data_IF_565160983502
#
_entry.id   IF_565160983502
#
_cell.length_a   1.000
_cell.length_b   1.000
_cell.length_c   1.000
_cell.angle_alpha   90.00
_cell.angle_beta   90.00
_cell.angle_gamma   90.00
#
_symmetry.space_group_name_H-M   'P 1'
#
loop_
_entity.id
_entity.type
_entity.pdbx_description
1 polymer ?
#
# COMPACT_ATOMS: atom_id res chain seq x y z
N UNK A 1 6.58 11.66 24.96
CA UNK A 1 7.65 10.76 23.81
C UNK A 1 6.71 10.10 22.95
N UNK A 2 6.12 11.05 21.63
CA UNK A 2 5.58 10.44 20.92
C UNK A 2 6.34 8.67 20.41
N UNK A 3 5.62 7.53 21.08
CA UNK A 3 6.15 6.52 20.27
C UNK A 3 6.71 6.22 18.91
N UNK A 4 7.53 5.29 18.83
CA UNK A 4 7.85 5.53 17.14
C UNK A 4 6.54 4.72 17.03
N UNK A 5 5.66 5.77 15.85
CA UNK A 5 4.90 4.95 15.18
C UNK A 5 5.55 4.20 14.00
N UNK A 6 5.04 3.18 13.89
CA UNK A 6 5.22 2.55 12.63
C UNK A 6 4.54 3.33 11.53
N UNK A 7 5.54 3.59 10.72
CA UNK A 7 4.85 4.39 9.69
C UNK A 7 4.02 3.12 8.27
N UNK A 8 3.11 2.74 8.50
CA UNK A 8 1.91 2.58 7.12
C UNK A 8 1.92 3.34 6.66
N UNK A 9 2.18 2.95 5.41
CA UNK A 9 1.21 3.82 3.91
C UNK A 9 0.89 2.74 3.37
N UNK A 10 -0.75 3.16 2.43
CA UNK A 10 -1.52 2.53 1.65
C UNK A 10 -1.37 2.91 0.12
N UNK A 11 -1.14 2.17 -0.02
CA UNK A 11 -1.19 2.84 -2.26
C UNK A 11 -2.44 2.14 -2.75
N UNK A 12 -2.94 3.05 -2.94
CA UNK A 12 -4.37 2.13 -3.95
C UNK A 12 -3.55 2.27 -5.37
N UNK A 13 -3.59 1.66 -6.14
CA UNK A 13 -3.66 1.93 -7.79
C UNK A 13 -5.24 1.71 -8.19
N UNK A 14 -6.01 2.89 -8.93
CA UNK A 14 -7.19 2.73 -9.07
C UNK A 14 -7.22 3.32 -10.53
N UNK A 15 -7.60 1.65 -11.02
CA UNK A 15 -8.53 1.70 -12.39
C UNK A 15 -10.02 2.37 -12.15
N UNK A 16 -10.54 3.45 -13.32
CA UNK A 16 -11.50 3.53 -13.63
C UNK A 16 -12.35 2.69 -13.65
N UNK A 17 -13.66 2.67 -13.47
CA UNK A 17 -14.64 0.90 -13.23
C UNK A 17 -13.91 0.23 -14.65
N UNK A 18 -13.56 -0.94 -14.03
CA UNK A 18 -12.89 -1.98 -15.24
C UNK A 18 -14.05 -2.38 -15.30
N UNK A 19 -15.04 -2.89 -15.05
CA UNK A 19 -15.88 -3.79 -15.82
C UNK A 19 -17.04 -3.65 -16.70
N UNK A 20 -16.48 -2.24 -17.00
CA UNK A 20 -17.55 -1.96 -18.66
C UNK A 20 -16.64 -1.10 -19.85
N UNK A 21 -15.44 -0.84 -19.62
CA UNK A 21 -14.01 -0.96 -20.49
C UNK A 21 -12.92 -1.79 -21.02
N UNK A 22 -13.03 -2.18 -22.23
CA UNK A 22 -11.48 -2.69 -22.29
C UNK A 22 -10.17 -2.37 -21.33
N UNK A 23 -9.77 -1.08 -21.38
CA UNK A 23 -8.93 -0.59 -20.75
C UNK A 23 -8.89 -0.99 -19.44
N UNK A 24 -9.50 -1.39 -18.29
CA UNK A 24 -9.72 -1.48 -17.19
C UNK A 24 -9.28 -3.49 -17.41
N UNK A 25 -9.61 -3.83 -18.27
CA UNK A 25 -9.20 -5.17 -18.43
C UNK A 25 -7.24 -5.49 -18.66
N UNK A 26 -7.17 -4.74 -19.70
CA UNK A 26 -5.62 -4.71 -20.21
C UNK A 26 -4.83 -4.28 -18.83
N UNK A 27 -5.10 -3.38 -18.41
CA UNK A 27 -4.83 -2.93 -16.64
C UNK A 27 -4.01 -4.39 -15.67
N UNK A 28 -5.00 -4.87 -15.50
CA UNK A 28 -5.22 -5.92 -14.70
C UNK A 28 -4.19 -7.05 -15.22
N UNK A 29 -3.94 -7.33 -16.88
CA UNK A 29 -3.65 -8.08 -17.36
C UNK A 29 -1.85 -7.79 -17.30
N UNK A 30 -1.50 -6.50 -17.34
CA UNK A 30 0.40 -6.47 -17.51
C UNK A 30 0.81 -6.09 -16.33
N UNK A 31 1.20 -6.66 -16.06
CA UNK A 31 2.77 -5.87 -14.99
C UNK A 31 3.92 -4.80 -16.50
N UNK A 32 3.94 -5.81 -17.41
CA UNK A 32 5.04 -4.46 -18.02
C UNK A 32 4.18 -3.48 -18.80
N UNK A 33 3.32 -3.13 -19.05
CA UNK A 33 2.96 -1.58 -19.00
C UNK A 33 2.69 -1.23 -20.11
N UNK A 34 2.47 -2.45 -21.75
CA UNK A 34 1.75 -1.59 -22.72
C UNK A 34 0.25 -1.86 -22.02
N UNK A 35 0.13 -0.33 -21.51
CA UNK A 35 -1.41 0.52 -21.79
C UNK A 35 -1.28 0.24 -23.16
N UNK A 36 -2.40 -0.18 -24.03
CA UNK A 36 -2.94 -0.47 -25.58
C UNK A 36 -2.43 1.02 -26.08
N UNK A 37 -1.75 1.17 -26.98
CA UNK A 37 -1.48 3.08 -27.18
C UNK A 37 -2.58 3.59 -27.16
N UNK A 38 -2.15 4.93 -26.15
CA UNK A 38 -3.68 5.68 -25.84
C UNK A 38 -4.42 5.37 -24.75
N UNK A 39 -4.07 4.50 -24.26
CA UNK A 39 -4.71 4.03 -23.07
C UNK A 39 -4.47 5.59 -21.93
N UNK A 40 -5.32 5.78 -21.19
CA UNK A 40 -4.81 6.38 -19.84
C UNK A 40 -3.93 5.68 -18.26
N UNK A 41 -2.99 6.72 -18.19
CA UNK A 41 -2.32 6.55 -17.30
C UNK A 41 -3.32 6.23 -16.00
N UNK A 42 -3.05 5.59 -14.74
CA UNK A 42 -3.53 5.01 -14.17
C UNK A 42 -3.61 6.38 -12.80
N UNK A 43 -4.47 6.58 -12.44
CA UNK A 43 -4.97 7.04 -11.21
C UNK A 43 -4.46 6.19 -9.52
N UNK A 44 -3.35 7.08 -8.95
CA UNK A 44 -2.97 6.01 -7.77
C UNK A 44 -2.95 6.77 -6.68
N UNK A 45 -3.82 6.85 -5.86
CA UNK A 45 -3.70 7.46 -4.36
C UNK A 45 -2.95 7.07 -3.29
N UNK A 46 -2.18 7.70 -3.10
CA UNK A 46 -1.10 7.18 -1.88
C UNK A 46 -1.84 7.92 -0.15
N UNK A 47 -2.16 7.06 0.48
CA UNK A 47 -2.76 7.45 2.19
C UNK A 47 -1.43 6.93 2.96
N UNK A 48 -0.86 8.39 3.78
CA UNK A 48 0.06 8.30 4.57
C UNK A 48 -0.47 8.16 5.88
N UNK A 49 -0.39 7.38 6.57
CA UNK A 49 -1.08 6.75 8.07
C UNK A 49 -0.29 7.83 8.86
N UNK A 50 0.99 8.07 8.54
CA UNK A 50 2.40 9.31 9.55
C UNK A 50 1.41 10.49 9.61
N UNK A 51 0.90 10.91 8.27
CA UNK A 51 0.30 12.13 8.01
C UNK A 51 -1.02 12.45 8.09
N UNK A 52 -2.22 11.42 8.29
CA UNK A 52 -3.16 11.31 7.74
C UNK A 52 -3.72 12.13 9.11
N UNK A 53 -5.14 13.08 9.29
CA UNK A 53 -5.43 13.64 10.09
C UNK A 53 -7.25 13.32 9.74
N UNK A 54 -7.80 13.73 10.61
CA UNK A 54 -9.33 13.78 10.89
C UNK A 54 -9.92 12.11 9.92
N UNK A 55 -9.22 11.35 9.74
CA UNK A 55 -9.99 10.24 8.95
C UNK A 55 -11.01 9.52 10.13
N UNK A 56 -12.34 9.36 9.07
CA UNK A 56 -13.38 8.61 10.49
C UNK A 56 -12.95 7.14 9.32
N UNK A 57 -13.28 6.27 10.35
CA UNK A 57 -13.46 5.02 9.23
C UNK A 57 -14.69 4.40 9.03
N UNK A 58 -15.47 5.04 8.96
CA UNK A 58 -17.18 5.50 8.30
C UNK A 58 -16.73 5.41 6.51
N UNK A 59 -16.97 4.00 5.83
CA UNK A 59 -17.26 4.16 4.63
C UNK A 59 -17.90 5.07 3.66
N UNK A 60 -18.16 5.50 4.06
CA UNK A 60 -19.40 7.09 3.29
C UNK A 60 -18.72 8.22 3.76
N UNK A 61 -18.02 8.11 4.54
CA UNK A 61 -16.69 9.68 4.71
C UNK A 61 -15.28 9.33 4.19
N UNK A 62 -15.18 7.86 3.68
CA UNK A 62 -13.76 7.49 3.36
C UNK A 62 -14.24 7.66 1.25
N UNK A 63 -15.06 7.18 1.12
CA UNK A 63 -15.38 7.58 0.19
C UNK A 63 -15.65 8.98 -0.76
N UNK A 64 -16.17 9.85 0.62
CA UNK A 64 -16.54 11.19 0.06
C UNK A 64 -15.32 11.88 -0.40
N UNK A 65 -14.39 11.31 0.85
CA UNK A 65 -12.96 11.89 0.44
C UNK A 65 -12.36 11.65 -0.56
N UNK A 66 -12.72 10.49 -0.86
CA UNK A 66 -11.88 9.79 -2.12
C UNK A 66 -12.83 10.53 -3.49
N UNK A 67 -13.71 10.60 -3.32
CA UNK A 67 -14.38 11.28 -4.52
C UNK A 67 -14.32 12.74 -4.59
N UNK A 68 -13.90 13.54 -3.99
CA UNK A 68 -13.31 14.77 -3.49
C UNK A 68 -11.83 15.05 -4.32
N UNK A 69 -11.32 14.32 -3.59
CA UNK A 69 -9.76 13.72 -3.97
C UNK A 69 -9.34 13.83 -5.55
N UNK A 70 -10.25 12.43 -5.97
CA UNK A 70 -10.70 12.47 -7.79
C UNK A 70 -10.94 13.48 -8.63
N UNK A 71 -11.55 14.27 -7.85
CA UNK A 71 -12.30 15.44 -8.85
C UNK A 71 -11.35 16.53 -9.18
N UNK A 72 -10.64 16.89 -7.63
CA UNK A 72 -9.64 17.63 -7.82
C UNK A 72 -8.29 17.12 -8.54
N UNK A 73 -7.71 15.71 -8.68
CA UNK A 73 -6.86 15.46 -9.42
C UNK A 73 -7.27 15.66 -11.12
N UNK A 74 -8.50 15.50 -11.40
CA UNK A 74 -9.33 15.52 -12.91
C UNK A 74 -9.59 17.02 -13.34
N UNK A 75 -9.15 17.88 -12.39
CA UNK A 75 -10.11 19.27 -12.79
C UNK A 75 -8.17 19.99 -13.29
N UNK A 76 -7.12 19.79 -12.84
CA UNK A 76 -5.83 20.58 -13.42
C UNK A 76 -4.84 19.11 -14.09
N UNK A 77 -3.43 20.46 -14.98
CA UNK A 77 -2.85 19.76 -15.52
C UNK A 77 -1.76 18.79 -14.71
N UNK A 78 -0.61 18.46 -15.27
CA UNK A 78 0.39 17.27 -14.38
C UNK A 78 1.12 17.41 -13.98
N UNK A 79 1.68 17.00 -12.91
CA UNK A 79 2.46 17.18 -11.54
C UNK A 79 2.07 17.35 -10.12
N UNK A 80 3.17 16.39 -9.09
CA UNK A 80 3.16 16.29 -7.99
C UNK A 80 2.50 17.24 -7.55
N UNK A 81 1.02 17.70 -6.31
CA UNK A 81 0.79 18.72 -5.49
C UNK A 81 0.85 18.20 -4.19
N UNK A 82 1.48 18.85 -3.34
CA UNK A 82 0.74 18.92 -1.95
C UNK A 82 -0.49 19.52 -2.08
N UNK A 83 -1.51 19.27 -1.18
CA UNK A 83 -2.64 19.71 -1.34
C UNK A 83 -2.68 21.37 -0.09
N UNK A 84 -2.99 22.10 -0.91
CA UNK A 84 -2.68 23.81 -0.41
C UNK A 84 -3.24 24.19 0.91
N UNK A 85 -2.32 23.94 1.85
CA UNK A 85 -2.78 24.47 3.45
C UNK A 85 -3.93 25.51 3.48
N UNK A 86 -5.53 25.06 3.58
CA UNK A 86 -5.82 26.01 4.07
C UNK A 86 -6.71 25.35 4.93
N UNK A 87 -7.64 25.53 5.73
CA UNK A 87 -8.53 25.31 6.67
C UNK A 87 -9.38 23.73 6.07
N UNK A 88 -9.78 24.09 4.94
CA UNK A 88 -10.58 23.04 3.53
C UNK A 88 -9.71 22.02 3.11
N UNK A 89 -8.16 22.58 3.39
CA UNK A 89 -7.04 21.26 2.76
C UNK A 89 -6.81 20.31 4.46
N UNK A 90 -6.86 20.98 5.37
CA UNK A 90 -6.22 19.90 6.36
C UNK A 90 -7.24 18.50 6.77
N UNK A 91 -7.96 18.33 6.54
CA UNK A 91 -8.96 17.00 5.83
C UNK A 91 -8.07 15.82 5.11
N UNK A 92 -7.13 16.53 4.38
CA UNK A 92 -6.77 15.83 3.31
C UNK A 92 -4.98 15.63 3.50
N UNK A 93 -4.54 15.85 4.29
CA UNK A 93 -3.10 15.77 5.03
C UNK A 93 -2.87 14.26 4.99
N UNK A 94 -1.98 14.02 4.32
CA UNK A 94 -1.41 12.52 4.05
C UNK A 94 -2.51 11.69 3.14
N UNK A 95 -2.74 12.62 2.60
CA UNK A 95 -3.44 11.79 0.90
C UNK A 95 -2.11 12.73 -0.32
N UNK A 96 -2.02 11.50 -0.88
CA UNK A 96 -1.44 12.30 -2.37
C UNK A 96 -2.05 11.39 -3.89
N UNK A 97 -1.81 11.97 -4.80
CA UNK A 97 -2.33 11.75 -6.01
C UNK A 97 -1.14 11.73 -6.99
N UNK A 98 -0.80 10.80 -8.01
CA UNK A 98 -0.08 10.70 -9.30
C UNK A 98 -1.02 10.26 -10.06
N UNK A 99 -0.46 10.63 -11.43
CA UNK A 99 -0.15 9.39 -12.73
C UNK A 99 0.51 8.57 -12.59
N UNK A 100 0.52 7.38 -13.30
CA UNK A 100 1.40 6.78 -13.38
C UNK A 100 1.46 5.84 -14.66
N UNK A 101 2.11 5.49 -15.41
CA UNK A 101 2.08 4.78 -16.95
C UNK A 101 2.13 3.50 -16.75
N UNK A 102 2.33 2.44 -15.34
CA UNK A 102 1.93 1.21 -15.62
C UNK A 102 1.65 0.45 -13.61
N UNK A 103 1.36 -0.39 -13.68
CA UNK A 103 1.62 -1.05 -12.55
C UNK A 103 3.28 -1.28 -12.04
N UNK A 104 4.01 -1.36 -12.70
CA UNK A 104 5.07 -1.97 -12.86
C UNK A 104 6.13 -0.30 -12.26
N UNK A 105 5.65 0.89 -12.72
CA UNK A 105 6.09 2.01 -12.35
C UNK A 105 5.98 2.04 -11.14
N UNK A 106 4.65 2.03 -10.70
CA UNK A 106 4.32 2.15 -8.99
C UNK A 106 5.28 1.24 -8.22
N UNK A 107 5.43 -0.18 -8.67
CA UNK A 107 6.12 -0.98 -8.01
C UNK A 107 7.55 -0.88 -7.73
N UNK A 108 8.34 -0.43 -8.99
CA UNK A 108 9.53 0.23 -8.80
C UNK A 108 9.77 1.32 -7.96
N UNK A 109 8.99 2.26 -7.96
CA UNK A 109 8.85 3.47 -7.16
C UNK A 109 8.39 2.89 -5.63
N UNK A 110 7.59 2.41 -5.64
CA UNK A 110 7.06 1.80 -4.04
C UNK A 110 8.50 0.79 -3.48
N UNK A 111 9.20 0.51 -4.47
CA UNK A 111 10.63 -0.28 -3.97
C UNK A 111 11.89 0.43 -3.51
N UNK A 112 11.90 1.89 -4.34
CA UNK A 112 13.25 2.35 -4.54
C UNK A 112 12.80 3.71 -3.41
N UNK A 113 11.81 3.62 -3.22
CA UNK A 113 11.23 4.95 -2.14
C UNK A 113 11.46 4.31 -0.40
N UNK A 114 12.40 4.09 -0.28
CA UNK A 114 12.86 3.72 1.06
C UNK A 114 12.90 5.19 1.72
N UNK A 115 13.09 4.96 3.77
CA UNK A 115 12.67 6.11 3.99
C UNK A 115 13.95 6.68 3.93
N UNK A 116 14.11 7.80 3.42
CA UNK A 116 15.75 8.26 3.60
C UNK A 116 15.97 9.06 5.00
N UNK A 117 16.24 8.14 5.88
CA UNK A 117 16.42 8.84 7.33
C UNK A 117 18.28 8.51 7.14
N UNK A 118 18.86 9.65 7.48
CA UNK A 118 20.27 10.08 6.90
C UNK A 118 20.85 8.68 8.46
N UNK A 119 20.43 8.07 9.28
CA UNK A 119 20.61 7.42 10.40
C UNK A 119 20.37 5.92 10.86
N UNK A 120 19.64 5.26 9.53
CA UNK A 120 19.49 4.45 9.84
C UNK A 120 20.00 3.55 8.22
N UNK A 121 20.88 2.32 8.48
CA UNK A 121 21.66 1.17 7.86
C UNK A 121 20.29 1.05 6.97
N UNK A 122 20.07 1.17 5.66
CA UNK A 122 19.09 1.09 4.58
C UNK A 122 18.71 -0.44 4.69
N UNK A 123 17.71 -1.17 5.27
CA UNK A 123 17.23 -2.05 5.65
C UNK A 123 16.71 -2.50 4.16
N UNK A 124 16.20 -3.97 4.01
CA UNK A 124 15.98 -4.09 2.90
C UNK A 124 14.95 -4.39 3.07
N UNK A 125 14.09 -4.40 1.69
CA UNK A 125 12.30 -3.91 1.46
C UNK A 125 11.97 -5.90 1.26
N UNK A 126 10.97 -6.00 1.44
CA UNK A 126 10.36 -7.61 1.30
C UNK A 126 9.16 -7.33 0.65
N UNK A 127 8.89 -7.84 -1.06
CA UNK A 127 7.63 -8.03 -1.17
C UNK A 127 6.62 -8.82 -0.81
N UNK A 128 5.82 -9.03 -0.88
CA UNK A 128 4.87 -9.80 -0.65
C UNK A 128 3.57 -10.22 -1.61
N UNK A 129 3.06 -10.71 -2.16
CA UNK A 129 1.88 -11.09 -3.02
C UNK A 129 0.86 -11.85 -2.27
N UNK A 130 -0.11 -11.78 -1.66
CA UNK A 130 -1.36 -12.73 -1.18
C UNK A 130 -2.06 -13.37 -2.84
N UNK A 131 -2.03 -15.00 -2.19
CA UNK A 131 -2.68 -15.47 -3.11
C UNK A 131 -2.82 -16.95 -1.92
N UNK A 132 -4.44 -17.22 -2.41
CA UNK A 132 -4.95 -18.17 -2.25
C UNK A 132 -4.59 -19.67 -2.05
N UNK A 133 -3.94 -19.91 -3.36
CA UNK A 133 -2.98 -20.75 -3.32
C UNK A 133 -1.52 -21.10 -3.22
N UNK A 134 -1.16 -20.16 -2.64
CA UNK A 134 -0.12 -20.29 -2.15
C UNK A 134 0.67 -20.79 -1.20
N UNK A 135 1.35 -22.07 -1.66
CA UNK A 135 2.45 -23.16 -0.19
C UNK A 135 3.05 -21.92 0.97
N UNK A 136 3.27 -21.23 1.20
CA UNK A 136 3.76 -20.26 1.94
C UNK A 136 2.55 -19.99 2.97
N UNK A 137 2.78 -19.96 4.17
CA UNK A 137 2.06 -18.91 4.72
C UNK A 137 2.69 -17.51 5.43
N UNK A 138 1.59 -16.94 4.96
CA UNK A 138 2.01 -15.27 5.25
C UNK A 138 2.97 -15.39 6.72
N UNK A 139 2.35 -16.05 7.46
CA UNK A 139 3.23 -15.91 9.24
C UNK A 139 4.32 -16.71 8.78
N UNK A 140 5.02 -17.48 8.52
CA UNK A 140 6.26 -17.80 7.96
C UNK A 140 6.91 -17.32 7.15
N UNK A 141 6.84 -16.67 6.37
CA UNK A 141 7.72 -15.53 5.54
C UNK A 141 8.03 -14.30 6.38
N UNK A 142 6.73 -13.83 7.07
CA UNK A 142 6.94 -12.44 8.02
C UNK A 142 8.11 -12.99 9.30
N UNK A 143 8.02 -14.47 9.73
CA UNK A 143 8.56 -14.44 10.58
C UNK A 143 10.30 -14.50 10.12
N UNK A 144 10.56 -15.07 8.87
CA UNK A 144 11.65 -15.19 7.46
C UNK A 144 12.18 -13.26 7.43
N UNK A 145 10.77 -12.50 7.01
CA UNK A 145 11.74 -11.25 7.08
C UNK A 145 11.84 -10.52 8.26
N UNK A 146 11.42 -10.85 9.52
CA UNK A 146 11.84 -10.77 10.97
C UNK A 146 13.27 -10.96 10.70
N UNK A 147 13.82 -12.39 10.90
CA UNK A 147 14.89 -12.63 11.09
C UNK A 147 15.87 -12.12 9.95
N UNK A 148 15.97 -11.71 9.04
CA UNK A 148 16.84 -10.95 8.05
C UNK A 148 16.66 -9.86 8.09
N UNK A 149 16.04 -9.11 9.11
CA UNK A 149 15.70 -8.19 9.46
C UNK A 149 15.72 -6.91 8.42
N UNK A 150 14.50 -7.43 7.94
CA UNK A 150 14.05 -6.65 6.88
C UNK A 150 13.06 -4.87 7.57
N UNK A 151 13.50 -4.15 6.98
CA UNK A 151 12.78 -2.81 7.25
C UNK A 151 11.43 -2.35 7.01
N UNK A 152 11.33 -3.13 5.78
CA UNK A 152 9.86 -2.68 4.79
C UNK A 152 9.09 -3.62 4.45
N UNK A 153 8.45 -3.65 4.75
CA UNK A 153 7.43 -4.61 4.05
C UNK A 153 6.29 -4.20 2.75
N UNK A 154 6.07 -4.70 1.82
CA UNK A 154 5.21 -4.44 1.01
C UNK A 154 4.00 -5.72 0.53
N UNK A 155 2.97 -5.32 0.62
CA UNK A 155 1.44 -6.39 0.40
C UNK A 155 1.31 -6.11 -0.78
N UNK A 156 1.35 -6.99 -1.76
CA UNK A 156 0.25 -6.42 -2.73
C UNK A 156 -0.82 -7.34 -2.88
N UNK A 157 -1.93 -7.30 -2.50
CA UNK A 157 -3.70 -7.25 -2.61
C UNK A 157 -4.04 -7.12 -3.92
N UNK A 158 -5.40 -8.06 -4.01
CA UNK A 158 -6.17 -8.46 -5.19
C UNK A 158 -7.25 -7.13 -4.51
N UNK A 159 -8.56 -7.34 -5.09
CA UNK A 159 -9.85 -6.78 -5.03
C UNK A 159 -10.76 -8.38 -4.40
N UNK A 160 -12.04 -8.26 -4.87
CA UNK A 160 -12.41 -8.95 -4.65
C UNK A 160 -12.45 -9.74 -5.78
N UNK A 161 -11.92 -10.06 -6.74
CA UNK A 161 -11.44 -10.76 -7.97
C UNK A 161 -10.05 -11.42 -8.31
N UNK A 162 -9.50 -10.50 -7.23
CA UNK A 162 -8.08 -11.41 -6.61
C UNK A 162 -7.30 -10.67 -7.94
N UNK A 163 -5.76 -11.20 -7.80
CA UNK A 163 -4.88 -10.91 -8.91
C UNK A 163 -4.80 -11.71 -9.96
N UNK A 164 -4.91 -11.77 -11.21
CA UNK A 164 -4.87 -12.43 -12.20
C UNK A 164 -3.72 -13.76 -12.00
N UNK A 165 -3.21 -15.22 -12.33
CA UNK A 165 -2.11 -15.71 -12.16
C UNK A 165 -1.29 -15.24 -12.97
N UNK A 166 -1.42 -14.50 -14.22
CA UNK A 166 -0.32 -14.20 -15.13
C UNK A 166 0.63 -12.84 -14.48
N UNK A 167 -0.39 -11.75 -13.57
CA UNK A 167 0.13 -10.83 -13.11
C UNK A 167 0.42 -11.59 -11.44
N UNK A 168 -0.15 -12.16 -10.77
CA UNK A 168 0.78 -12.63 -9.51
C UNK A 168 2.18 -13.16 -9.60
N UNK A 169 2.14 -13.88 -10.91
CA UNK A 169 3.29 -15.06 -10.84
C UNK A 169 4.55 -13.88 -11.81
N UNK A 170 4.17 -13.35 -12.25
CA UNK A 170 4.91 -11.76 -12.76
C UNK A 170 5.74 -10.93 -11.49
N UNK A 171 4.61 -10.73 -10.68
CA UNK A 171 4.92 -10.34 -9.33
C UNK A 171 6.61 -11.07 -8.50
N UNK A 172 6.01 -12.39 -9.20
CA UNK A 172 7.32 -13.49 -8.35
C UNK A 172 8.75 -13.18 -8.97
N UNK A 173 8.20 -13.42 -10.28
CA UNK A 173 9.19 -13.34 -11.20
C UNK A 173 10.20 -12.25 -11.40
N UNK A 174 9.87 -10.95 -11.49
CA UNK A 174 10.12 -9.59 -12.17
C UNK A 174 10.33 -8.93 -11.31
N UNK A 175 9.78 -9.39 -9.73
CA UNK A 175 10.05 -8.21 -8.57
C UNK A 175 10.22 -9.13 -7.53
N UNK A 176 10.78 -10.19 -7.42
CA UNK A 176 11.23 -11.40 -6.43
C UNK A 176 10.14 -11.33 -5.32
N UNK A 177 8.80 -11.16 -5.66
CA UNK A 177 7.76 -11.13 -4.55
C UNK A 177 7.38 -12.42 -4.18
N UNK A 178 7.56 -12.73 -2.76
CA UNK A 178 7.29 -13.80 -1.85
C UNK A 178 5.16 -13.92 -2.24
N UNK A 179 5.14 -15.50 -3.41
CA UNK A 179 3.65 -15.32 -2.72
C UNK A 179 3.28 -15.99 -1.52
N UNK A 180 2.05 -15.70 -1.11
CA UNK A 180 2.16 -15.95 0.68
C UNK A 180 0.60 -16.09 0.77
N UNK A 181 0.16 -17.17 1.74
CA UNK A 181 -1.10 -17.37 2.26
C UNK A 181 -1.64 -16.94 3.31
N UNK A 182 -2.92 -16.37 3.17
CA UNK A 182 -3.40 -16.40 5.28
C UNK A 182 -3.83 -17.64 5.45
N UNK A 183 -4.30 -18.39 4.74
CA UNK A 183 -5.02 -19.80 5.23
C UNK A 183 -6.14 -20.25 4.13
N UNK A 184 -6.35 -21.43 4.12
CA UNK A 184 -7.41 -21.87 2.94
C UNK A 184 -9.00 -21.13 2.44
N UNK A 185 -9.14 -20.50 3.83
CA UNK A 185 -10.17 -19.79 3.72
C UNK A 185 -9.82 -18.35 3.22
N UNK A 186 -11.19 -17.99 1.97
CA UNK A 186 -11.07 -17.16 1.31
C UNK A 186 -11.44 -15.57 2.31
N UNK A 187 -10.64 -14.42 2.15
CA UNK A 187 -10.59 -13.41 2.76
C UNK A 187 -11.28 -12.64 1.93
N UNK A 188 -11.72 -11.28 2.90
CA UNK A 188 -12.46 -9.94 1.91
C UNK A 188 -11.49 -9.35 2.50
N UNK A 189 -10.35 -8.13 1.40
CA UNK A 189 -9.21 -7.73 1.10
C UNK A 189 -9.13 -6.97 2.28
N UNK A 190 -10.22 -6.46 2.77
CA UNK A 190 -9.76 -5.75 3.95
C UNK A 190 -9.74 -6.83 5.86
N UNK A 191 -10.27 -7.81 5.28
CA UNK A 191 -10.13 -8.84 6.44
C UNK A 191 -8.59 -8.78 6.47
N UNK A 192 -8.00 -9.13 5.08
CA UNK A 192 -6.73 -9.52 4.95
C UNK A 192 -5.34 -8.57 5.21
N UNK A 193 -5.99 -7.27 4.90
CA UNK A 193 -5.46 -5.91 5.38
C UNK A 193 -5.20 -6.15 7.16
N UNK A 194 -6.08 -6.37 7.30
CA UNK A 194 -6.32 -6.57 9.16
C UNK A 194 -5.51 -7.90 10.29
N UNK A 195 -5.64 -9.18 8.96
CA UNK A 195 -4.71 -10.12 9.53
C UNK A 195 -3.57 -9.93 9.74
N UNK A 196 -2.75 -9.37 8.20
CA UNK A 196 -1.68 -8.88 7.88
C UNK A 196 -0.98 -8.07 9.22
N UNK A 197 -1.71 -6.79 9.28
CA UNK A 197 -1.06 -5.70 10.38
C UNK A 197 -0.74 -6.64 11.81
N UNK A 198 -1.80 -7.46 12.36
CA UNK A 198 -2.03 -8.10 13.29
C UNK A 198 -0.75 -9.34 13.15
N UNK A 199 -0.40 -9.82 12.33
CA UNK A 199 0.59 -10.86 11.87
C UNK A 199 2.12 -9.43 12.36
N UNK A 200 1.94 -8.94 11.97
CA UNK A 200 3.41 -7.79 11.88
C UNK A 200 3.40 -7.06 13.28
N UNK A 201 2.33 -7.02 13.77
CA UNK A 201 2.40 -6.22 15.51
C UNK A 201 2.78 -7.31 15.95
N UNK A 202 2.40 -8.77 16.06
CA UNK A 202 2.81 -9.56 16.66
C UNK A 202 4.54 -9.70 16.64
N UNK A 203 5.27 -9.87 15.51
CA UNK A 203 6.85 -9.90 15.30
C UNK A 203 7.56 -9.01 15.50
N UNK A 204 7.43 -7.42 15.59
CA UNK A 204 7.69 -6.66 15.65
C UNK A 204 6.89 -5.64 16.76
N UNK A 205 6.84 -5.97 17.28
CA UNK A 205 6.14 -5.29 18.75
C UNK A 205 6.89 -3.85 18.71
N UNK A 206 5.88 -3.02 18.83
CA UNK A 206 6.28 -1.35 19.19
C UNK A 206 7.14 -1.18 20.46
N UNK A 207 8.31 -0.69 20.33
CA UNK A 207 9.22 -0.35 21.61
C UNK A 207 8.74 0.27 22.01
N UNK A 208 7.54 -0.38 23.42
CA UNK A 208 7.30 0.68 24.57
C UNK A 208 8.35 1.38 24.89
N UNK A 209 8.23 2.68 24.92
CA UNK A 209 9.36 3.47 25.77
C UNK A 209 9.59 2.94 27.26
N UNK A 210 10.42 3.01 27.71
CA UNK A 210 10.51 2.46 28.97
C UNK A 210 9.58 3.45 29.98
N UNK A 211 8.42 2.19 30.51
CA UNK A 211 7.39 3.65 31.61
C UNK A 211 8.52 4.37 32.17
N UNK A 212 8.44 5.29 32.66
CA UNK A 212 9.32 5.90 33.76
C UNK A 212 9.08 5.30 34.95
N UNK A 213 10.08 5.11 35.77
CA UNK A 213 10.17 4.94 37.16
C UNK A 213 9.52 5.73 37.56
N UNK A 214 7.99 5.32 38.37
CA UNK A 214 7.52 6.20 39.68
C UNK A 214 9.01 6.52 40.58
N UNK A 215 9.13 7.64 40.02
CA UNK A 215 10.11 8.78 41.41
C UNK A 215 9.21 8.30 42.67
N UNK A 216 9.56 7.63 43.34
CA UNK A 216 9.14 7.28 44.75
C UNK A 216 9.92 9.38 45.35
N UNK A 217 8.32 9.52 45.85
CA UNK A 217 8.57 10.74 46.43
C UNK A 217 9.83 10.18 48.19
#
# INVERSE_FOLDING_TARGET
ARRARRDSSFLGALAKPSWTTRVGLALLQSLDGALPRGAPPLDVVQVSGAELRALSPDEQRVGRTLARALEAASAEVPGPREVPGGAEAAWLEGWSWRKVASLRELLEGALSEGPATVLSPQRSTRLLVLREDAKRSARAELEVARADDVGRLVFVLGDHVGLRPVTSGRLVTDFGARAVTLGETPLLTSQCISTLQFLVDRLWPAQTAPIWGVRSR
#
